data_IF_858486520339
#
_entry.id   IF_858486520339
#
_cell.length_a   1.000
_cell.length_b   1.000
_cell.length_c   1.000
_cell.angle_alpha   90.00
_cell.angle_beta   90.00
_cell.angle_gamma   90.00
#
_symmetry.space_group_name_H-M   'P 1'
#
loop_
_entity.id
_entity.type
_entity.pdbx_description
1 polymer ?
#
# COMPACT_ATOMS: atom_id res chain seq x y z
N UNK A 1 7.70 10.68 -17.56
CA UNK A 1 7.90 9.68 -16.65
C UNK A 1 6.74 9.71 -16.15
N UNK A 2 6.42 8.12 -16.26
CA UNK A 2 5.27 7.44 -15.12
C UNK A 2 5.23 7.34 -13.83
N UNK A 3 4.17 7.97 -13.42
CA UNK A 3 4.38 8.09 -12.11
C UNK A 3 3.87 6.56 -11.17
N UNK A 4 4.15 6.09 -10.51
CA UNK A 4 3.49 5.32 -9.38
C UNK A 4 2.62 4.97 -9.10
N UNK A 5 1.36 6.47 -9.16
CA UNK A 5 -0.03 6.12 -8.92
C UNK A 5 -0.65 6.79 -9.78
N UNK A 6 0.25 6.06 -11.07
CA UNK A 6 -0.52 5.92 -12.72
C UNK A 6 -1.80 5.10 -12.65
N UNK A 7 -2.94 4.99 -12.83
CA UNK A 7 -3.87 3.96 -12.99
C UNK A 7 -4.41 3.78 -13.97
N UNK A 8 -3.07 4.07 -15.04
CA UNK A 8 -3.63 3.97 -16.20
C UNK A 8 -2.76 3.04 -17.29
N UNK A 9 -1.95 2.11 -16.04
CA UNK A 9 -1.30 0.90 -16.98
C UNK A 9 -1.90 -0.12 -17.01
N UNK A 10 -3.23 0.18 -17.23
CA UNK A 10 -3.95 -1.32 -17.78
C UNK A 10 -5.08 -0.57 -18.80
N UNK A 11 -4.08 -0.50 -20.14
CA UNK A 11 -4.60 -0.55 -21.50
C UNK A 11 -3.88 -1.63 -22.07
N UNK A 12 -3.77 -2.81 -21.79
CA UNK A 12 -2.99 -3.78 -22.11
C UNK A 12 -3.38 -4.94 -22.24
N UNK A 13 -5.36 -4.99 -22.18
CA UNK A 13 -6.49 -6.12 -22.31
C UNK A 13 -7.34 -5.83 -23.45
N UNK A 14 -7.20 -5.65 -24.58
CA UNK A 14 -8.11 -5.48 -25.37
C UNK A 14 -8.21 -6.83 -25.92
N UNK A 15 -9.64 -8.21 -25.53
CA UNK A 15 -9.82 -9.21 -25.46
C UNK A 15 -9.79 -10.04 -24.84
N UNK A 16 -10.11 -9.98 -23.78
CA UNK A 16 -10.78 -11.05 -22.61
C UNK A 16 -11.62 -10.79 -22.32
N UNK A 17 -13.42 -11.60 -22.42
CA UNK A 17 -14.64 -11.27 -22.62
C UNK A 17 -14.76 -11.27 -21.74
N UNK A 18 -16.12 -10.10 -21.38
CA UNK A 18 -17.34 -9.99 -20.21
C UNK A 18 -16.23 -9.94 -19.07
N UNK A 19 -15.42 -9.88 -18.11
CA UNK A 19 -15.03 -9.78 -16.79
C UNK A 19 -14.50 -8.12 -16.91
N UNK A 20 -16.00 -7.63 -16.16
CA UNK A 20 -14.94 -6.57 -15.74
C UNK A 20 -14.27 -6.47 -14.90
N UNK A 21 -13.32 -5.67 -14.63
CA UNK A 21 -12.20 -5.14 -13.98
C UNK A 21 -12.68 -4.69 -12.75
N UNK A 22 -13.27 -5.37 -11.58
CA UNK A 22 -13.63 -4.84 -10.41
C UNK A 22 -12.34 -4.37 -9.93
N UNK A 23 -12.10 -2.93 -9.35
CA UNK A 23 -10.91 -2.63 -8.83
C UNK A 23 -10.78 -3.20 -7.86
N UNK A 24 -10.68 -4.31 -7.24
CA UNK A 24 -10.20 -4.75 -5.77
C UNK A 24 -9.18 -3.94 -5.30
N UNK A 25 -9.57 -3.09 -4.70
CA UNK A 25 -8.15 -2.01 -3.85
C UNK A 25 -7.07 -3.15 -3.99
N UNK A 26 -5.87 -2.33 -3.62
CA UNK A 26 -4.74 -2.45 -3.94
C UNK A 26 -4.13 -2.98 -2.22
N UNK A 27 -3.85 -4.38 -1.83
CA UNK A 27 -3.04 -5.41 -1.29
C UNK A 27 -1.95 -4.96 -0.71
N UNK A 28 -0.99 -5.02 0.46
CA UNK A 28 -0.14 -5.19 0.82
C UNK A 28 0.22 -3.17 1.10
N UNK A 29 -0.92 -2.74 1.42
CA UNK A 29 -0.50 -1.39 1.97
C UNK A 29 -1.18 -1.23 3.70
N UNK A 30 -1.59 -0.56 4.02
CA UNK A 30 -1.37 0.16 5.63
C UNK A 30 -3.09 0.50 5.50
N UNK A 31 -3.61 1.28 4.03
CA UNK A 31 -4.74 1.47 3.82
C UNK A 31 -5.64 0.66 3.88
N UNK A 32 -5.46 -0.60 3.05
CA UNK A 32 -6.20 -1.93 2.71
C UNK A 32 -6.24 -2.40 4.28
N UNK A 33 -5.48 -2.73 5.06
CA UNK A 33 -5.17 -3.42 6.46
C UNK A 33 -6.42 -2.18 7.03
N UNK A 34 -6.72 -0.87 7.13
CA UNK A 34 -7.18 -0.73 7.99
C UNK A 34 -8.71 -0.30 7.60
N UNK A 35 -8.90 0.54 6.56
CA UNK A 35 -10.07 0.60 5.85
C UNK A 35 -10.95 -0.38 4.98
N UNK A 36 -10.04 -1.12 4.31
CA UNK A 36 -10.80 -2.46 3.63
C UNK A 36 -10.80 -3.45 4.60
N UNK A 37 -9.95 -3.84 5.93
CA UNK A 37 -9.76 -4.50 6.64
C UNK A 37 -9.20 -6.05 6.62
N UNK A 38 -8.51 -5.69 5.45
CA UNK A 38 -7.93 -6.50 4.76
C UNK A 38 -6.70 -7.39 5.83
N UNK A 39 -6.56 -8.84 5.61
CA UNK A 39 -5.79 -9.57 6.28
C UNK A 39 -4.51 -10.65 6.46
N UNK A 40 -4.41 -10.49 4.74
CA UNK A 40 -3.97 -11.16 4.32
C UNK A 40 -2.24 -10.58 4.36
N UNK A 41 -1.47 -12.06 4.34
CA UNK A 41 0.15 -11.57 5.03
C UNK A 41 0.45 -10.50 4.53
N UNK A 42 0.79 -9.57 3.39
CA UNK A 42 0.96 -8.68 2.74
C UNK A 42 0.34 -7.19 3.34
N UNK A 43 -1.04 -7.41 3.57
CA UNK A 43 -1.32 -6.31 4.73
C UNK A 43 -0.95 -6.25 6.06
N UNK A 44 -0.82 -7.16 6.32
CA UNK A 44 -0.03 -7.57 7.80
C UNK A 44 1.38 -7.37 8.07
N UNK A 45 1.93 -7.30 7.15
CA UNK A 45 3.47 -6.87 7.15
C UNK A 45 3.72 -5.35 6.84
N UNK A 46 2.92 -4.96 5.54
CA UNK A 46 2.71 -3.48 5.43
C UNK A 46 2.72 -2.82 6.84
N UNK A 47 1.77 -3.29 7.58
CA UNK A 47 1.13 -2.68 8.93
C UNK A 47 2.22 -2.83 10.12
N UNK A 48 2.81 -4.41 9.91
CA UNK A 48 4.00 -4.01 10.80
C UNK A 48 5.07 -3.14 10.59
N UNK A 49 5.53 -3.44 9.13
CA UNK A 49 6.59 -2.04 8.58
C UNK A 49 6.40 -0.91 9.18
N UNK A 50 4.85 -0.60 9.13
CA UNK A 50 4.47 1.15 9.46
C UNK A 50 4.62 1.27 10.99
N UNK A 51 4.26 0.03 11.77
CA UNK A 51 4.51 0.50 13.01
C UNK A 51 5.95 0.50 13.57
N UNK A 52 6.97 -0.30 12.97
CA UNK A 52 8.50 -0.27 12.75
C UNK A 52 8.95 0.93 12.53
N UNK A 53 8.70 2.05 11.74
CA UNK A 53 8.74 3.24 11.10
C UNK A 53 8.42 4.31 12.20
N UNK A 54 7.24 4.23 12.87
CA UNK A 54 6.52 4.86 13.80
C UNK A 54 7.55 4.84 15.26
N UNK A 55 7.89 3.72 15.21
CA UNK A 55 8.95 3.15 17.04
C UNK A 55 10.20 4.10 16.35
N UNK A 56 10.99 3.66 15.31
CA UNK A 56 11.97 4.59 14.79
C UNK A 56 11.77 6.03 14.85
N UNK A 57 10.87 6.24 14.33
CA UNK A 57 10.60 7.91 14.08
C UNK A 57 10.52 8.50 15.43
N UNK A 58 10.07 8.24 16.89
CA UNK A 58 10.03 8.20 18.19
C UNK A 58 11.25 7.96 18.88
N UNK A 59 12.00 7.38 18.36
CA UNK A 59 13.63 6.97 19.14
C UNK A 59 14.68 8.18 18.39
N UNK A 60 14.62 7.81 17.43
CA UNK A 60 15.18 9.21 16.35
C UNK A 60 14.98 11.11 17.15
N UNK A 61 13.66 10.95 16.61
CA UNK A 61 13.17 12.49 17.81
C UNK A 61 13.74 12.15 18.98
N UNK A 62 13.32 11.21 20.16
CA UNK A 62 14.01 11.24 21.61
C UNK A 62 15.42 11.46 21.09
N UNK A 63 16.65 10.96 20.59
CA UNK A 63 17.98 11.06 20.12
C UNK A 63 18.54 12.49 19.80
N UNK A 64 17.18 13.55 19.69
CA UNK A 64 17.42 14.52 19.64
C UNK A 64 18.22 15.08 18.40
N UNK A 65 18.50 14.11 17.42
CA UNK A 65 18.96 14.23 16.11
C UNK A 65 17.66 15.11 15.36
N UNK A 66 17.76 16.66 15.28
CA UNK A 66 16.86 17.44 14.26
C UNK A 66 16.76 17.20 12.84
N UNK A 67 15.99 16.68 11.99
CA UNK A 67 15.74 16.32 10.85
C UNK A 67 15.51 17.70 9.86
#
# INVERSE_FOLDING_TARGET
>A
MRAANDNKTLDWIEEIGVAKYEHKFTHGTVYAYNKHKCRCEFCKEAKSISNQRAALKKAVVAQGVMV
#
